data_IF_456687522926
#
_entry.id   IF_456687522926
#
_cell.length_a   1.000
_cell.length_b   1.000
_cell.length_c   1.000
_cell.angle_alpha   90.00
_cell.angle_beta   90.00
_cell.angle_gamma   90.00
#
_symmetry.space_group_name_H-M   'P 1'
#
loop_
_entity.id
_entity.type
_entity.pdbx_description
1 polymer ?
#
# COMPACT_ATOMS: atom_id res chain seq x y z
N UNK A 1 17.34 8.55 -19.48
CA UNK A 1 17.47 7.23 -19.44
C UNK A 1 16.54 6.78 -19.02
N UNK A 2 15.98 5.17 -19.73
CA UNK A 2 15.00 4.69 -19.29
C UNK A 2 14.62 3.53 -18.45
N UNK A 3 13.64 4.13 -17.56
CA UNK A 3 13.65 3.78 -16.55
C UNK A 3 13.33 1.71 -16.50
N UNK A 4 14.22 1.16 -15.33
CA UNK A 4 14.11 -0.26 -15.58
C UNK A 4 12.84 -0.69 -15.65
N UNK A 5 12.50 -1.52 -16.25
CA UNK A 5 11.74 -2.34 -16.81
C UNK A 5 11.52 -3.89 -15.66
N UNK A 6 10.67 -3.92 -14.59
CA UNK A 6 10.29 -5.18 -14.11
C UNK A 6 10.89 -6.70 -14.81
N UNK A 7 10.52 -6.23 -16.32
CA UNK A 7 11.80 -7.44 -17.06
C UNK A 7 12.72 -7.58 -17.22
N UNK A 8 13.42 -6.36 -17.09
CA UNK A 8 15.19 -6.59 -17.33
C UNK A 8 15.68 -6.64 -15.43
N UNK A 9 14.70 -6.32 -14.69
CA UNK A 9 15.57 -6.79 -12.86
C UNK A 9 15.81 -8.70 -12.91
N UNK A 10 17.44 -8.34 -13.00
CA UNK A 10 17.71 -9.84 -12.76
C UNK A 10 18.13 -10.36 -11.23
N UNK A 11 17.33 -9.17 -10.33
CA UNK A 11 17.96 -9.57 -8.89
C UNK A 11 17.00 -10.63 -8.53
N UNK A 12 17.31 -11.84 -7.62
CA UNK A 12 16.39 -12.61 -6.87
C UNK A 12 15.61 -12.00 -6.03
N UNK A 13 14.47 -12.33 -5.53
CA UNK A 13 13.24 -12.23 -4.56
C UNK A 13 13.80 -11.51 -3.49
N UNK A 14 14.77 -12.32 -2.75
CA UNK A 14 15.54 -11.85 -1.09
C UNK A 14 16.32 -10.51 -1.75
N UNK A 15 16.93 -10.71 -2.83
CA UNK A 15 17.93 -9.33 -2.96
C UNK A 15 17.12 -8.08 -3.43
N UNK A 16 15.62 -8.18 -3.83
CA UNK A 16 14.96 -7.06 -3.72
C UNK A 16 14.23 -7.08 -2.38
N UNK A 17 14.28 -7.57 -1.52
CA UNK A 17 14.28 -7.68 -0.39
C UNK A 17 12.62 -8.54 0.89
N UNK A 18 12.64 -8.81 -0.31
CA UNK A 18 11.33 -9.96 -0.15
C UNK A 18 11.60 -11.48 0.63
N UNK A 19 13.00 -11.92 1.35
CA UNK A 19 13.54 -12.68 1.58
C UNK A 19 12.90 -13.76 3.15
N UNK A 20 13.40 -14.30 3.55
CA UNK A 20 12.97 -14.91 4.95
C UNK A 20 13.03 -13.92 5.91
N UNK A 21 13.79 -13.02 5.73
CA UNK A 21 14.07 -11.91 7.14
C UNK A 21 12.29 -10.88 6.69
N UNK A 22 12.26 -11.21 5.71
CA UNK A 22 10.92 -10.40 5.30
C UNK A 22 9.51 -10.73 5.81
N UNK A 23 9.52 -12.29 5.32
CA UNK A 23 8.66 -13.22 5.64
C UNK A 23 8.11 -13.21 7.51
N UNK A 24 9.97 -13.65 7.99
CA UNK A 24 9.61 -13.29 9.63
C UNK A 24 8.51 -11.72 9.79
N UNK A 25 9.26 -10.80 9.57
CA UNK A 25 8.80 -9.29 9.64
C UNK A 25 6.82 -8.84 9.59
N UNK A 26 6.63 -9.84 8.32
CA UNK A 26 5.70 -9.69 7.68
C UNK A 26 4.30 -10.66 8.82
N UNK A 27 5.31 -11.47 9.36
CA UNK A 27 3.91 -12.42 10.17
C UNK A 27 4.09 -11.47 11.49
N UNK A 28 5.49 -10.97 12.21
CA UNK A 28 5.38 -10.17 13.23
C UNK A 28 4.45 -9.33 13.20
N UNK A 29 4.22 -8.75 11.88
CA UNK A 29 3.15 -7.32 11.97
C UNK A 29 1.76 -7.39 11.67
N UNK A 30 1.83 -8.29 11.16
CA UNK A 30 0.30 -8.86 10.61
C UNK A 30 -0.50 -9.32 12.27
N UNK A 31 0.49 -9.74 13.16
CA UNK A 31 -0.04 -10.70 14.45
C UNK A 31 -0.63 -9.48 15.08
N UNK A 32 0.78 -8.34 15.16
CA UNK A 32 0.45 -6.90 15.95
C UNK A 32 -1.25 -6.17 15.10
N UNK A 33 -1.05 -6.40 14.48
CA UNK A 33 -2.19 -5.44 13.21
C UNK A 33 -2.92 -6.14 12.70
N UNK A 34 -4.01 -6.86 13.24
CA UNK A 34 -4.79 -8.10 13.05
C UNK A 34 -6.12 -7.49 11.98
N UNK A 35 -5.97 -6.05 12.04
CA UNK A 35 -7.36 -5.64 11.15
C UNK A 35 -6.93 -4.57 9.64
N UNK A 36 -7.63 -4.87 8.70
CA UNK A 36 -7.10 -4.38 7.58
C UNK A 36 -7.70 -2.70 8.03
N UNK A 37 -6.89 -1.38 8.02
CA UNK A 37 -7.21 -0.28 8.43
C UNK A 37 -8.17 0.11 7.38
N UNK A 38 -7.54 -0.29 5.92
CA UNK A 38 -8.81 0.74 4.84
C UNK A 38 -10.04 0.18 5.01
N UNK A 39 -10.58 -1.41 5.37
CA UNK A 39 -11.66 -1.74 6.04
C UNK A 39 -12.53 -0.85 7.35
N UNK A 40 -11.80 -0.69 8.19
CA UNK A 40 -11.55 -0.17 9.49
C UNK A 40 -12.18 1.16 9.38
N UNK A 41 -11.33 2.27 8.02
CA UNK A 41 -11.82 3.61 8.07
C UNK A 41 -13.72 3.15 6.96
N UNK A 42 -13.88 2.63 6.62
CA UNK A 42 -14.93 2.20 6.09
C UNK A 42 -16.12 2.01 7.24
N UNK A 43 -15.70 1.69 9.06
CA UNK A 43 -16.76 0.87 9.82
C UNK A 43 -17.03 -0.40 9.31
N UNK A 44 -16.08 -1.13 8.78
CA UNK A 44 -15.85 -2.75 8.39
C UNK A 44 -15.07 -3.43 9.52
N UNK A 45 -15.19 -4.22 9.86
CA UNK A 45 -13.89 -5.32 10.47
C UNK A 45 -13.41 -6.44 9.39
N UNK A 46 -12.23 -6.54 9.07
CA UNK A 46 -11.99 -6.84 7.49
C UNK A 46 -10.38 -7.88 8.57
N UNK A 47 -9.74 -9.31 8.93
CA UNK A 47 -8.91 -9.28 8.91
C UNK A 47 -7.92 -8.78 7.80
N UNK A 48 -6.68 -8.46 7.68
CA UNK A 48 -5.63 -8.16 7.56
C UNK A 48 -4.28 -9.55 7.26
N UNK A 49 -4.49 -9.66 5.55
CA UNK A 49 -3.94 -10.63 5.34
C UNK A 49 -2.72 -9.94 4.44
N UNK A 50 -2.27 -9.32 4.38
CA UNK A 50 -1.12 -8.08 3.20
C UNK A 50 -0.66 -7.35 4.20
N UNK A 51 0.89 -6.81 4.19
CA UNK A 51 1.48 -5.73 4.37
C UNK A 51 1.73 -5.12 3.06
N UNK A 52 0.57 -3.53 2.77
CA UNK A 52 0.53 -3.05 1.78
C UNK A 52 2.23 -1.98 2.13
N UNK A 53 2.84 -1.37 1.05
CA UNK A 53 3.84 -0.18 1.45
C UNK A 53 3.02 0.84 1.14
N UNK A 54 2.79 1.91 1.75
CA UNK A 54 1.89 3.05 1.78
C UNK A 54 2.34 3.83 0.96
N UNK A 55 3.60 3.94 0.70
CA UNK A 55 4.79 4.61 0.03
C UNK A 55 5.04 3.42 -1.32
N UNK A 56 4.91 3.68 -2.27
CA UNK A 56 6.27 2.43 -3.02
C UNK A 56 7.40 2.75 -3.27
N UNK A 57 8.17 1.71 -2.32
CA UNK A 57 9.60 2.27 -2.18
C UNK A 57 10.56 1.71 -3.50
N UNK A 58 10.11 1.53 -4.91
CA UNK A 58 10.54 1.53 -5.90
C UNK A 58 12.29 0.99 -5.88
N UNK A 59 12.79 0.13 -5.09
CA UNK A 59 13.80 -0.23 -4.90
C UNK A 59 14.57 0.23 -3.78
N UNK A 60 14.15 1.32 -2.78
CA UNK A 60 14.59 1.70 -1.90
C UNK A 60 14.34 0.74 -0.40
N UNK A 61 15.48 0.44 0.10
CA UNK A 61 15.42 -0.02 1.15
C UNK A 61 14.85 0.13 2.49
N UNK A 62 15.60 1.76 2.56
CA UNK A 62 15.33 2.12 4.07
C UNK A 62 13.64 2.40 3.38
N UNK A 63 12.96 2.51 2.80
CA UNK A 63 11.56 2.75 2.85
C UNK A 63 11.02 1.67 2.74
N UNK A 64 11.34 0.72 2.31
CA UNK A 64 11.24 -0.80 2.31
C UNK A 64 10.93 -1.69 3.31
N UNK A 65 11.90 -1.18 4.63
CA UNK A 65 12.14 -1.50 6.05
C UNK A 65 11.38 -0.71 6.61
N UNK A 66 11.12 0.65 6.38
CA UNK A 66 10.23 1.70 7.92
C UNK A 66 8.80 1.36 7.53
N UNK A 67 8.48 0.73 8.89
CA UNK A 67 7.17 -0.17 9.36
C UNK A 67 6.63 1.03 9.36
N UNK A 68 6.85 2.59 8.99
CA UNK A 68 5.47 3.55 9.43
C UNK A 68 5.49 3.57 7.82
N UNK A 69 5.91 2.86 7.07
CA UNK A 69 5.44 2.87 5.40
C UNK A 69 4.70 1.82 5.67
N UNK A 70 3.99 0.72 6.70
CA UNK A 70 4.18 -0.36 6.29
C UNK A 70 2.00 -0.08 6.57
N UNK A 71 1.56 -0.58 5.89
CA UNK A 71 0.04 -0.91 6.51
C UNK A 71 -1.00 -1.67 5.79
N UNK A 72 -1.26 -2.97 7.09
CA UNK A 72 -2.05 -4.15 7.44
C UNK A 72 -3.67 -3.78 6.32
N UNK A 73 -3.29 -4.57 5.90
CA UNK A 73 -4.50 -4.57 4.70
C UNK A 73 -5.04 -6.00 4.14
N UNK A 74 -6.41 -6.15 3.62
CA UNK A 74 -6.87 -7.34 3.13
C UNK A 74 -6.32 -7.21 1.95
N UNK A 75 -6.59 -8.74 1.61
CA UNK A 75 -6.27 -8.73 0.11
C UNK A 75 -6.87 -7.61 -1.16
N UNK A 76 -8.43 -8.01 -0.80
CA UNK A 76 -9.23 -7.29 -1.77
C UNK A 76 -8.65 -6.02 -1.62
N UNK A 77 -8.17 -5.19 -1.02
CA UNK A 77 -8.51 -3.73 -0.57
C UNK A 77 -6.37 -3.66 -1.35
N UNK A 78 -5.65 -4.55 -0.87
CA UNK A 78 -4.36 -4.47 -1.43
C UNK A 78 -4.54 -4.80 -2.93
N UNK A 79 -5.62 -5.56 -3.30
CA UNK A 79 -4.94 -5.34 -5.17
C UNK A 79 -6.44 -5.23 -5.84
N UNK A 80 -7.52 -4.33 -4.94
CA UNK A 80 -8.13 -3.20 -5.71
C UNK A 80 -7.99 -1.88 -5.39
N UNK A 81 -8.76 -1.18 -4.33
CA UNK A 81 -8.41 0.31 -4.08
C UNK A 81 -7.10 0.63 -4.52
N UNK A 82 -6.25 0.01 -3.36
CA UNK A 82 -4.61 0.08 -3.55
C UNK A 82 -3.87 0.30 -4.69
N UNK A 83 -4.43 -0.54 -5.47
CA UNK A 83 -3.58 -0.21 -6.75
C UNK A 83 -3.88 0.31 -7.68
N UNK A 84 -5.68 0.72 -7.41
CA UNK A 84 -6.22 1.93 -8.44
C UNK A 84 -5.96 2.99 -8.06
N UNK A 85 -5.31 3.59 -6.82
CA UNK A 85 -4.96 4.52 -6.38
C UNK A 85 -3.25 4.98 -7.01
N UNK A 86 -2.48 3.62 -6.61
CA UNK A 86 -1.41 3.96 -7.12
C UNK A 86 -1.44 4.20 -8.23
N UNK A 87 -2.03 3.60 -9.26
CA UNK A 87 -1.80 3.96 -10.71
C UNK A 87 -2.54 5.24 -11.11
N UNK A 88 -3.22 5.34 -10.76
CA UNK A 88 -4.07 7.27 -10.83
C UNK A 88 -3.28 8.23 -10.26
N UNK A 89 -2.81 7.62 -9.08
CA UNK A 89 -2.17 9.18 -8.39
C UNK A 89 -3.50 9.88 -7.63
N UNK A 90 -4.73 9.19 -7.44
CA UNK A 90 -6.11 10.21 -7.30
C UNK A 90 -6.80 9.34 -6.10
N UNK A 91 -6.99 9.60 -5.20
CA UNK A 91 -7.83 9.03 -4.03
C UNK A 91 -8.97 9.46 -4.34
N UNK A 92 -9.86 8.31 -4.03
CA UNK A 92 -11.06 7.98 -4.50
C UNK A 92 -12.29 7.81 -3.56
N UNK A 93 -13.31 8.37 -3.85
CA UNK A 93 -14.38 8.52 -3.01
C UNK A 93 -15.10 10.05 -2.88
N UNK A 94 -16.18 10.01 -2.19
CA UNK A 94 -16.91 11.47 -1.88
C UNK A 94 -16.92 11.48 -0.23
N UNK A 95 -16.50 12.59 0.71
CA UNK A 95 -17.29 13.14 1.48
C UNK A 95 -18.53 12.99 2.15
N UNK A 96 -18.43 13.10 3.25
CA UNK A 96 -20.13 13.47 3.68
C UNK A 96 -20.98 14.75 3.11
N UNK A 97 -20.30 15.29 2.74
CA UNK A 97 -20.59 16.72 1.91
C UNK A 97 -20.31 16.54 0.66
N UNK A 98 -20.20 15.63 -0.21
CA UNK A 98 -20.08 15.21 -1.33
C UNK A 98 -19.14 15.42 -2.11
N UNK A 99 -18.26 15.98 -1.71
CA UNK A 99 -16.97 16.50 -2.11
C UNK A 99 -16.28 15.05 -2.47
N UNK A 100 -15.30 15.11 -3.61
CA UNK A 100 -14.48 14.24 -3.67
C UNK A 100 -13.07 14.36 -2.45
N UNK A 101 -13.12 12.72 -2.50
CA UNK A 101 -11.81 12.76 -1.23
C UNK A 101 -10.32 13.69 -1.95
N UNK A 102 -10.12 13.63 -3.21
CA UNK A 102 -8.69 13.72 -3.08
C UNK A 102 -8.52 15.33 -3.12
N UNK A 103 -7.77 15.68 -2.27
CA UNK A 103 -7.57 17.04 -2.63
C UNK A 103 -6.75 18.16 -3.69
N UNK A 104 -6.28 17.30 -4.65
CA UNK A 104 -6.00 17.45 -5.51
C UNK A 104 -7.39 17.53 -7.19
N UNK A 105 -8.55 17.27 -6.57
CA UNK A 105 -9.84 17.31 -7.33
C UNK A 105 -10.13 18.81 -7.80
N UNK A 106 -10.29 18.94 -9.38
CA UNK A 106 -10.43 20.26 -9.58
C UNK A 106 -11.38 20.87 -8.57
N UNK A 107 -13.01 19.83 -8.11
CA UNK A 107 -13.73 20.63 -7.63
C UNK A 107 -13.11 21.29 -6.09
N UNK A 108 -12.22 20.85 -5.54
CA UNK A 108 -11.54 21.05 -4.64
C UNK A 108 -10.65 22.63 -4.95
N UNK A 109 -10.32 22.64 -5.48
CA UNK A 109 -9.49 24.00 -5.92
C UNK A 109 -9.75 25.64 -6.02
N UNK A 110 -11.05 25.91 -5.71
CA UNK A 110 -12.25 26.82 -5.89
C UNK A 110 -12.14 27.33 -7.33
#
# INVERSE_FOLDING_TARGET
MAEPSWRSDKRKTAERGYGGKWQKARETFLDANPLCVRCDDKGLTTVATVVNHRVPHKGDLKLFWDRKNWEPVCKPCHDGDIQREERSGIVRGSGRDGRPLDPSHPWNRG
#
